data_IF_046639345963
#
_entry.id   IF_046639345963
#
_cell.length_a   1.000
_cell.length_b   1.000
_cell.length_c   1.000
_cell.angle_alpha   90.00
_cell.angle_beta   90.00
_cell.angle_gamma   90.00
#
_symmetry.space_group_name_H-M   'P 1'
#
loop_
_entity.id
_entity.type
_entity.pdbx_description
1 polymer ?
#
# COMPACT_ATOMS: atom_id res chain seq x y z
N UNK A 1 -14.85 -2.68 7.91
CA UNK A 1 -13.76 -2.29 6.83
C UNK A 1 -13.25 -3.58 6.10
N UNK A 2 -13.28 -3.97 4.51
CA UNK A 2 -13.03 -5.44 4.35
C UNK A 2 -11.08 -4.72 3.82
N UNK A 3 -10.43 -6.29 4.20
CA UNK A 3 -9.16 -5.51 4.17
C UNK A 3 -8.47 -7.22 3.44
N UNK A 4 -7.64 -7.27 2.16
CA UNK A 4 -7.28 -8.40 1.21
C UNK A 4 -5.65 -7.51 1.14
N UNK A 5 -4.58 -8.00 2.45
CA UNK A 5 -3.43 -8.11 1.70
C UNK A 5 -2.76 -9.27 1.72
N UNK A 6 -1.68 -9.21 0.90
CA UNK A 6 -0.80 -9.59 -0.05
C UNK A 6 0.47 -9.99 0.07
N UNK A 7 1.60 -10.77 0.17
CA UNK A 7 2.68 -10.48 -0.25
C UNK A 7 3.41 -11.80 -0.48
N UNK A 8 3.83 -11.71 -1.73
CA UNK A 8 4.23 -12.63 -2.69
C UNK A 8 5.96 -13.02 -2.64
N UNK A 9 6.67 -13.77 -2.80
CA UNK A 9 7.88 -14.03 -2.98
C UNK A 9 8.53 -15.13 -3.93
N UNK A 10 8.88 -14.77 -5.11
CA UNK A 10 9.20 -16.11 -5.91
C UNK A 10 10.78 -16.77 -5.37
N UNK A 11 10.82 -18.54 -5.23
CA UNK A 11 11.59 -19.08 -4.37
C UNK A 11 12.30 -19.21 -5.07
N UNK A 12 14.49 -18.97 -4.70
CA UNK A 12 15.05 -18.68 -6.03
C UNK A 12 15.26 -19.78 -6.56
N UNK A 13 15.11 -21.47 -6.03
CA UNK A 13 15.15 -22.78 -6.51
C UNK A 13 14.56 -23.23 -7.54
N UNK A 14 13.45 -22.11 -7.76
CA UNK A 14 12.48 -22.38 -8.95
C UNK A 14 12.51 -22.02 -10.43
N UNK A 15 13.39 -21.13 -10.34
CA UNK A 15 13.70 -20.05 -11.51
C UNK A 15 14.35 -21.99 -12.70
N UNK A 16 14.84 -23.04 -12.37
CA UNK A 16 15.05 -24.23 -12.90
C UNK A 16 13.79 -25.35 -13.20
N UNK A 17 12.79 -25.02 -12.65
CA UNK A 17 11.50 -26.07 -12.48
C UNK A 17 11.01 -25.86 -13.87
N UNK A 18 11.05 -26.93 -14.48
CA UNK A 18 10.58 -27.18 -15.71
C UNK A 18 8.51 -26.99 -15.80
N UNK A 19 8.08 -26.27 -14.95
CA UNK A 19 6.60 -26.54 -14.52
C UNK A 19 6.26 -25.00 -14.11
N UNK A 20 7.40 -24.19 -14.01
CA UNK A 20 7.28 -22.52 -13.85
C UNK A 20 8.12 -22.25 -12.60
N UNK A 21 8.02 -20.57 -12.10
CA UNK A 21 8.83 -20.45 -11.10
C UNK A 21 7.59 -20.58 -9.61
N UNK A 22 8.25 -21.20 -8.61
CA UNK A 22 7.22 -21.69 -7.08
C UNK A 22 7.60 -20.34 -6.59
N UNK A 23 6.37 -19.76 -5.98
CA UNK A 23 6.09 -18.50 -5.47
C UNK A 23 5.32 -18.81 -3.85
N UNK A 24 6.17 -17.99 -3.01
CA UNK A 24 5.77 -18.49 -1.53
C UNK A 24 4.67 -17.55 -1.20
N UNK A 25 3.31 -17.03 -1.24
CA UNK A 25 1.99 -16.32 -0.83
C UNK A 25 1.62 -16.53 0.47
N UNK A 26 1.97 -15.60 1.08
CA UNK A 26 0.90 -14.92 2.04
C UNK A 26 0.08 -14.16 2.35
N UNK A 27 -1.18 -14.69 2.50
CA UNK A 27 -2.23 -13.55 2.35
C UNK A 27 -3.30 -13.56 3.04
N UNK A 28 -4.08 -12.32 3.61
CA UNK A 28 -5.39 -12.41 4.55
C UNK A 28 -6.05 -11.52 4.19
N UNK A 29 -7.32 -12.29 4.23
CA UNK A 29 -8.35 -11.83 4.12
C UNK A 29 -9.39 -11.42 5.24
N UNK A 30 -9.81 -10.01 5.71
CA UNK A 30 -10.47 -10.13 7.30
C UNK A 30 -11.64 -9.12 6.78
N UNK A 31 -12.56 -9.02 7.81
CA UNK A 31 -13.40 -8.03 7.84
C UNK A 31 -13.51 -7.47 9.22
N UNK A 32 -13.55 -6.41 9.60
CA UNK A 32 -12.88 -6.21 10.55
C UNK A 32 -13.84 -4.40 11.19
N UNK A 33 -14.19 -4.51 12.23
CA UNK A 33 -14.74 -2.97 12.59
C UNK A 33 -13.74 -2.39 13.43
N UNK A 34 -13.44 -1.11 13.29
CA UNK A 34 -11.87 -0.20 13.85
C UNK A 34 -12.93 1.03 13.90
N UNK A 35 -12.18 1.51 15.33
CA UNK A 35 -12.72 2.68 15.75
C UNK A 35 -11.21 3.64 15.49
N UNK A 36 -11.65 5.49 15.15
CA UNK A 36 -10.82 6.19 14.67
C UNK A 36 -9.71 6.04 15.38
N UNK A 37 -8.44 6.45 15.00
CA UNK A 37 -6.79 6.45 15.28
C UNK A 37 -6.71 5.64 16.32
N UNK A 38 -6.89 4.37 16.42
CA UNK A 38 -6.30 3.14 17.03
C UNK A 38 -5.62 1.98 16.31
N UNK A 39 -4.73 1.92 17.13
CA UNK A 39 -3.79 0.57 16.27
C UNK A 39 -4.35 -0.61 16.65
N UNK A 40 -4.88 -1.17 15.47
CA UNK A 40 -5.34 -2.88 15.68
C UNK A 40 -4.16 -4.12 15.08
N UNK A 41 -4.15 -4.77 15.59
CA UNK A 41 -3.47 -6.03 15.31
C UNK A 41 -4.79 -7.05 14.32
N UNK A 42 -4.19 -7.17 12.60
CA UNK A 42 -5.01 -7.66 11.98
C UNK A 42 -5.02 -9.54 11.87
N UNK A 43 -3.64 -9.66 12.23
CA UNK A 43 -3.24 -11.05 12.55
C UNK A 43 -1.37 -11.49 12.35
N UNK A 44 -0.95 -12.23 12.74
CA UNK A 44 0.35 -12.39 12.89
C UNK A 44 0.47 -14.23 12.72
N UNK A 45 1.66 -14.83 12.42
CA UNK A 45 2.38 -15.85 12.22
C UNK A 45 3.08 -16.08 12.68
N UNK A 46 4.05 -17.21 13.69
CA UNK A 46 4.69 -16.89 14.56
C UNK A 46 5.06 -18.74 13.73
N UNK A 47 6.30 -18.55 13.27
CA UNK A 47 6.82 -20.12 12.53
C UNK A 47 7.90 -20.70 13.45
N UNK A 48 7.91 -21.54 14.14
CA UNK A 48 9.31 -21.87 14.59
C UNK A 48 10.25 -23.61 13.89
N UNK A 49 11.12 -23.57 13.91
CA UNK A 49 11.27 -24.61 12.73
C UNK A 49 12.73 -25.07 13.07
N UNK A 50 12.80 -26.25 13.54
CA UNK A 50 13.92 -27.30 14.30
C UNK A 50 14.55 -27.79 13.11
N UNK A 51 15.60 -27.94 13.01
CA UNK A 51 16.55 -29.16 11.55
C UNK A 51 17.67 -29.80 12.24
N UNK A 52 17.43 -30.90 12.68
CA UNK A 52 18.69 -31.49 12.95
C UNK A 52 19.30 -32.42 11.90
N UNK A 53 20.26 -32.21 11.34
CA UNK A 53 20.71 -33.35 10.43
C UNK A 53 22.11 -33.94 11.22
N UNK A 54 22.12 -35.28 10.84
CA UNK A 54 23.29 -35.64 11.63
C UNK A 54 23.40 -36.77 10.69
N UNK A 55 25.04 -37.41 10.36
CA UNK A 55 25.33 -38.16 9.92
C UNK A 55 26.97 -38.47 10.25
N UNK A 56 26.91 -39.68 10.18
CA UNK A 56 27.96 -40.89 10.93
C UNK A 56 28.70 -41.91 9.79
N UNK A 57 29.94 -42.31 10.48
CA UNK A 57 30.60 -43.37 9.84
C UNK A 57 29.65 -44.49 10.42
N UNK A 58 29.26 -45.48 9.56
CA UNK A 58 28.81 -47.04 10.31
C UNK A 58 30.19 -47.24 10.83
N UNK A 59 29.62 -48.37 12.13
CA UNK A 59 30.94 -48.69 13.17
C UNK A 59 31.62 -47.91 14.14
N UNK A 60 32.44 -46.67 13.36
CA UNK A 60 32.95 -45.87 14.45
C UNK A 60 32.28 -44.75 14.39
N UNK A 61 31.39 -43.96 14.35
CA UNK A 61 30.27 -43.14 14.81
C UNK A 61 30.02 -43.38 15.87
N UNK A 62 30.08 -44.91 16.60
CA UNK A 62 28.80 -45.43 17.97
C UNK A 62 30.32 -45.78 19.19
N UNK A 63 31.19 -45.96 18.88
CA UNK A 63 32.31 -46.10 20.27
C UNK A 63 32.48 -44.81 20.75
N UNK A 64 32.66 -45.32 22.25
CA UNK A 64 32.35 -44.55 22.79
C UNK A 64 33.70 -44.08 23.41
N UNK A 65 33.36 -42.66 23.88
CA UNK A 65 34.97 -41.43 24.08
C UNK A 65 35.10 -40.90 22.62
N UNK A 66 35.58 -42.00 21.72
CA UNK A 66 36.01 -41.69 19.85
C UNK A 66 34.95 -41.11 18.67
N UNK A 67 34.06 -41.38 18.90
CA UNK A 67 32.77 -41.60 17.96
C UNK A 67 32.29 -40.18 17.71
N UNK A 68 32.72 -39.12 18.65
CA UNK A 68 32.69 -37.70 17.98
C UNK A 68 33.31 -37.13 16.81
N UNK A 69 34.54 -38.01 16.88
CA UNK A 69 35.44 -36.90 15.61
C UNK A 69 34.83 -37.86 14.19
N UNK A 70 33.91 -38.71 14.27
CA UNK A 70 33.65 -39.93 12.81
C UNK A 70 32.12 -39.23 12.94
N UNK A 71 31.53 -38.45 13.52
CA UNK A 71 30.56 -38.04 13.46
C UNK A 71 30.23 -36.18 13.36
N UNK A 72 29.40 -36.18 12.25
CA UNK A 72 28.76 -34.80 12.08
C UNK A 72 27.53 -34.54 12.45
N UNK A 73 27.43 -33.45 13.01
CA UNK A 73 25.84 -33.05 13.55
C UNK A 73 25.67 -31.44 13.45
N UNK A 74 24.20 -31.16 12.95
CA UNK A 74 24.39 -29.95 12.83
C UNK A 74 22.71 -29.57 13.33
N UNK A 75 22.71 -28.81 14.04
CA UNK A 75 21.23 -28.08 14.48
C UNK A 75 21.04 -27.04 14.16
N UNK A 76 19.67 -26.66 13.00
CA UNK A 76 19.63 -25.52 12.84
C UNK A 76 17.96 -24.97 13.26
N UNK A 77 18.14 -23.90 14.13
CA UNK A 77 16.75 -23.03 14.87
C UNK A 77 16.50 -22.27 14.01
N UNK A 78 15.31 -22.05 13.33
CA UNK A 78 15.13 -20.95 12.68
C UNK A 78 13.64 -20.17 13.75
N UNK A 79 13.19 -19.11 13.70
CA UNK A 79 12.38 -18.60 14.43
C UNK A 79 12.27 -17.15 13.47
N UNK A 80 10.51 -17.20 12.89
CA UNK A 80 9.93 -16.00 12.50
C UNK A 80 8.99 -15.48 12.53
N UNK A 81 8.32 -14.32 13.09
CA UNK A 81 7.73 -13.58 13.87
C UNK A 81 7.04 -12.41 12.66
N UNK A 82 5.80 -12.71 12.35
CA UNK A 82 5.42 -11.73 11.27
C UNK A 82 3.98 -11.45 12.49
N UNK A 83 3.66 -9.99 12.31
CA UNK A 83 2.33 -9.21 12.73
C UNK A 83 2.08 -8.09 11.60
N UNK A 84 0.84 -7.93 11.81
CA UNK A 84 0.14 -6.96 10.77
C UNK A 84 -0.62 -5.83 11.65
N UNK A 85 -0.40 -4.82 11.27
CA UNK A 85 -1.02 -3.70 12.14
C UNK A 85 -1.88 -2.56 10.81
N UNK A 86 -3.08 -2.27 11.70
CA UNK A 86 -3.62 -1.11 11.09
C UNK A 86 -3.70 -0.17 11.79
N UNK A 87 -3.58 0.92 10.93
CA UNK A 87 -4.37 2.38 12.13
C UNK A 87 -4.78 3.01 11.17
N UNK A 88 -6.62 2.92 11.09
CA UNK A 88 -7.35 3.61 10.81
C UNK A 88 -8.02 5.42 11.05
N UNK A 89 -7.55 6.05 9.89
CA UNK A 89 -7.47 7.84 10.24
C UNK A 89 -8.97 8.01 9.84
N UNK A 90 -10.00 8.82 10.61
CA UNK A 90 -11.14 9.45 9.63
C UNK A 90 -11.02 10.98 9.44
N UNK A 91 -10.69 11.23 8.25
CA UNK A 91 -10.62 13.09 7.96
C UNK A 91 -11.72 13.20 7.02
N UNK A 92 -12.35 14.92 8.35
CA UNK A 92 -13.77 14.79 8.32
C UNK A 92 -13.84 15.78 7.41
N UNK A 93 -13.13 16.74 7.46
CA UNK A 93 -12.52 18.06 6.73
C UNK A 93 -11.17 17.73 5.48
N UNK A 94 -11.14 18.98 4.58
CA UNK A 94 -10.63 18.79 3.75
C UNK A 94 -9.27 19.53 4.38
N UNK A 95 -9.61 20.24 5.22
CA UNK A 95 -8.30 20.85 6.16
C UNK A 95 -7.34 19.93 7.00
N UNK A 96 -7.79 18.89 7.53
CA UNK A 96 -7.49 17.70 8.09
C UNK A 96 -6.66 17.24 6.84
N UNK A 97 -7.29 16.50 5.82
CA UNK A 97 -6.65 16.14 4.70
C UNK A 97 -5.40 16.44 4.52
N UNK A 98 -5.54 17.89 4.25
CA UNK A 98 -4.21 18.42 3.71
C UNK A 98 -3.50 18.59 4.19
N UNK A 99 -3.42 18.99 5.83
CA UNK A 99 -2.44 18.76 7.23
C UNK A 99 -1.81 17.25 6.94
N UNK A 100 -2.67 16.04 6.82
CA UNK A 100 -2.33 15.09 6.71
C UNK A 100 -1.38 14.76 5.72
N UNK A 101 -1.62 15.05 4.16
CA UNK A 101 -0.88 15.26 2.83
C UNK A 101 0.35 16.05 3.03
N UNK A 102 0.16 17.12 3.80
CA UNK A 102 1.53 18.33 4.06
C UNK A 102 2.48 17.27 4.70
N UNK A 103 2.15 17.01 5.69
CA UNK A 103 3.18 16.13 6.66
C UNK A 103 3.75 14.73 6.04
N UNK A 104 3.32 14.22 5.01
CA UNK A 104 3.72 13.00 4.54
C UNK A 104 4.66 13.15 3.14
N UNK A 105 4.16 14.44 2.42
CA UNK A 105 4.79 14.96 1.40
C UNK A 105 6.01 16.14 2.09
N UNK A 106 6.29 16.78 2.55
CA UNK A 106 7.41 17.50 3.10
C UNK A 106 8.14 16.22 3.59
N UNK A 107 7.94 15.24 4.63
CA UNK A 107 8.78 13.79 5.05
C UNK A 107 9.16 13.47 3.54
N UNK A 108 8.57 12.50 2.57
CA UNK A 108 9.56 12.37 1.01
C UNK A 108 10.29 13.24 0.89
N UNK A 109 9.49 14.44 0.80
CA UNK A 109 10.66 15.17 0.24
C UNK A 109 11.90 15.54 0.84
N UNK A 110 11.90 15.75 1.59
CA UNK A 110 13.64 15.94 2.80
C UNK A 110 14.26 14.85 3.11
N UNK A 111 13.95 13.25 2.62
CA UNK A 111 14.07 11.98 2.69
C UNK A 111 15.23 12.34 1.20
N UNK A 112 14.42 12.86 -0.08
CA UNK A 112 15.05 12.86 -1.31
C UNK A 112 15.98 13.65 -1.18
N UNK A 113 15.83 14.80 -0.56
CA UNK A 113 16.91 15.83 -0.66
C UNK A 113 18.07 15.00 -0.11
N UNK A 114 18.06 14.66 1.16
CA UNK A 114 19.31 14.12 2.06
C UNK A 114 19.96 13.07 1.43
N UNK A 115 19.31 12.13 0.18
CA UNK A 115 19.74 11.39 -0.30
C UNK A 115 20.48 12.25 -1.97
N UNK A 116 19.94 12.96 -2.00
CA UNK A 116 20.66 13.38 -3.45
C UNK A 116 22.01 14.35 -2.52
N UNK A 117 21.78 14.67 -1.43
CA UNK A 117 23.46 15.40 -0.77
C UNK A 117 24.37 14.37 -0.78
N UNK A 118 23.58 13.15 -0.48
CA UNK A 118 24.87 11.79 -0.19
C UNK A 118 25.40 11.40 -1.72
N UNK A 119 24.53 11.15 -2.40
CA UNK A 119 24.88 10.67 -4.30
C UNK A 119 24.97 9.91 -4.18
N UNK A 120 24.43 9.44 -5.64
CA UNK A 120 24.93 7.91 -5.82
C UNK A 120 26.79 7.68 -5.75
N UNK A 121 27.43 6.79 -5.42
CA UNK A 121 28.69 6.39 -5.35
C UNK A 121 29.23 6.03 -6.80
N UNK A 122 28.92 5.30 -7.52
CA UNK A 122 28.88 5.23 -8.91
C UNK A 122 28.39 5.89 -10.09
N UNK A 123 27.39 7.33 -9.65
CA UNK A 123 26.74 8.03 -11.14
C UNK A 123 26.78 9.20 -10.28
N UNK A 124 28.03 9.93 -10.11
CA UNK A 124 28.05 11.68 -9.31
C UNK A 124 26.93 12.56 -10.07
N UNK A 125 27.21 12.24 -11.50
CA UNK A 125 26.59 13.19 -12.69
C UNK A 125 24.63 13.16 -12.50
N UNK A 126 24.43 11.90 -12.10
CA UNK A 126 22.64 11.85 -11.95
C UNK A 126 22.40 12.74 -10.86
N UNK A 127 21.84 13.47 -10.35
CA UNK A 127 20.40 13.95 -9.75
C UNK A 127 19.06 13.18 -9.36
N UNK A 128 19.13 12.52 -8.52
CA UNK A 128 17.78 11.89 -8.14
C UNK A 128 16.78 12.91 -8.28
N UNK A 129 15.57 12.92 -8.71
CA UNK A 129 14.49 13.41 -8.89
C UNK A 129 13.72 13.45 -7.51
N UNK A 130 13.59 15.04 -7.33
CA UNK A 130 12.90 15.37 -6.23
C UNK A 130 11.52 15.82 -5.84
N UNK A 131 10.67 15.49 -5.43
CA UNK A 131 9.14 16.29 -5.27
C UNK A 131 9.85 17.79 -5.03
N UNK A 132 8.61 18.59 -5.47
CA UNK A 132 8.46 19.96 -5.87
C UNK A 132 7.98 20.59 -4.35
N UNK A 133 8.33 22.02 -4.08
CA UNK A 133 7.78 22.47 -3.00
C UNK A 133 6.23 22.58 -3.08
N UNK A 134 5.69 22.02 -1.94
CA UNK A 134 4.13 21.82 -2.10
C UNK A 134 3.41 23.03 -2.09
N UNK A 135 3.82 24.24 -2.09
CA UNK A 135 2.99 25.69 -2.08
C UNK A 135 3.14 25.82 -3.93
N UNK A 136 3.89 25.12 -4.62
CA UNK A 136 4.02 25.07 -5.66
C UNK A 136 2.79 23.83 -6.30
N UNK A 137 2.73 22.50 -5.46
CA UNK A 137 1.90 21.97 -6.22
C UNK A 137 0.69 22.21 -6.01
N UNK A 138 0.22 22.65 -4.54
CA UNK A 138 -1.10 23.27 -3.87
C UNK A 138 -1.91 24.61 -5.01
N UNK A 139 -0.73 25.27 -5.41
CA UNK A 139 -1.46 26.15 -6.77
C UNK A 139 -1.53 26.11 -8.24
N UNK A 140 -0.92 24.53 -8.24
CA UNK A 140 -1.30 23.72 -10.04
C UNK A 140 -2.94 23.32 -9.52
N UNK A 141 -3.01 22.99 -8.09
CA UNK A 141 -4.35 21.89 -7.51
C UNK A 141 -5.68 22.85 -7.88
N UNK A 142 -5.86 23.97 -8.23
CA UNK A 142 -7.19 24.83 -8.39
C UNK A 142 -7.76 24.08 -9.46
N UNK A 143 -7.45 23.38 -10.08
CA UNK A 143 -7.85 22.48 -11.31
C UNK A 143 -9.46 21.35 -10.82
N UNK A 144 -9.35 21.09 -9.43
CA UNK A 144 -10.33 20.49 -8.83
C UNK A 144 -11.19 21.30 -8.71
N UNK A 145 -11.62 22.43 -9.43
CA UNK A 145 -13.21 23.33 -9.30
C UNK A 145 -14.08 21.94 -8.97
N UNK A 146 -14.38 21.89 -7.93
CA UNK A 146 -15.98 21.54 -7.13
C UNK A 146 -16.18 22.68 -7.18
N UNK A 147 -16.50 23.42 -8.38
CA UNK A 147 -17.48 24.33 -8.74
C UNK A 147 -18.74 23.64 -8.32
N UNK A 148 -19.27 23.43 -7.04
CA UNK A 148 -20.65 23.40 -7.07
C UNK A 148 -21.50 23.76 -8.19
N UNK A 149 -22.27 22.80 -8.70
CA UNK A 149 -23.45 21.97 -10.02
C UNK A 149 -24.22 22.88 -9.58
N UNK A 150 -24.52 23.93 -9.44
CA UNK A 150 -25.85 25.24 -8.69
C UNK A 150 -26.86 24.52 -10.28
N UNK A 151 -27.65 23.88 -9.54
CA UNK A 151 -28.85 23.41 -10.63
C UNK A 151 -28.77 24.45 -10.83
N UNK A 152 -29.43 24.46 -12.33
CA UNK A 152 -29.92 25.60 -13.21
C UNK A 152 -31.46 25.54 -12.43
N UNK A 153 -31.44 26.53 -12.23
CA UNK A 153 -33.01 26.96 -11.55
C UNK A 153 -33.94 26.62 -12.55
N UNK A 154 -34.95 25.75 -12.09
CA UNK A 154 -36.05 25.05 -12.79
C UNK A 154 -36.53 25.90 -14.10
N UNK A 155 -36.27 25.04 -14.99
CA UNK A 155 -36.92 25.72 -16.64
C UNK A 155 -38.14 26.26 -16.32
N UNK A 156 -38.75 27.21 -15.64
CA UNK A 156 -40.24 27.95 -16.14
C UNK A 156 -40.79 26.86 -17.17
N UNK A 157 -41.69 26.02 -17.06
CA UNK A 157 -42.68 25.85 -18.58
C UNK A 157 -43.04 26.65 -19.34
N UNK A 158 -42.78 27.00 -20.93
CA UNK A 158 -43.10 27.90 -21.77
C UNK A 158 -44.20 28.13 -21.68
N UNK A 159 -44.03 29.84 -21.52
CA UNK A 159 -45.69 30.55 -21.54
C UNK A 159 -46.82 29.58 -22.80
N UNK A 160 -47.81 29.85 -22.66
CA UNK A 160 -48.56 29.44 -24.04
C UNK A 160 -48.86 30.25 -24.85
N UNK A 161 -48.99 30.11 -26.06
CA UNK A 161 -48.47 31.27 -27.31
C UNK A 161 -49.53 32.49 -27.29
N UNK A 162 -49.29 33.65 -27.02
CA UNK A 162 -50.68 34.31 -27.13
C UNK A 162 -51.03 34.38 -28.31
N UNK A 163 -52.41 33.97 -28.43
CA UNK A 163 -53.29 33.84 -29.42
C UNK A 163 -53.69 35.39 -29.81
N UNK A 164 -52.97 35.36 -31.07
CA UNK A 164 -53.20 36.73 -31.81
C UNK A 164 -54.66 37.46 -31.83
N UNK A 165 -55.17 38.44 -31.24
CA UNK A 165 -56.46 38.57 -31.62
C UNK A 165 -56.35 39.91 -32.63
N UNK A 166 -56.73 39.36 -33.84
CA UNK A 166 -57.20 40.21 -34.52
C UNK A 166 -57.83 39.87 -36.02
N UNK A 167 -58.76 39.95 -35.84
CA UNK A 167 -59.82 39.90 -37.33
C UNK A 167 -61.45 39.81 -36.79
N UNK A 168 -61.85 41.36 -36.60
CA UNK A 168 -63.15 41.74 -36.56
C UNK A 168 -63.99 41.39 -37.23
N UNK A 169 -64.85 40.61 -37.14
CA UNK A 169 -66.70 40.39 -37.91
C UNK A 169 -67.46 41.15 -36.80
N UNK A 170 -68.39 42.01 -37.18
CA UNK A 170 -69.18 42.76 -37.22
C UNK A 170 -70.54 41.62 -37.71
N UNK A 171 -71.42 41.14 -36.87
CA UNK A 171 -73.29 41.19 -37.13
C UNK A 171 -74.08 41.21 -36.08
N UNK A 172 -74.87 42.06 -35.70
CA UNK A 172 -76.08 42.23 -35.69
C UNK A 172 -76.52 40.93 -34.38
#
# INVERSE_FOLDING_TARGET
LEISQEVSNVVPSANSASQGPTTNKRAIKTNVLVEDGQILVLGGLIDDQLTETAQKVPLLGDVPLLGNLFRYRSTTKLKRNLMVFLHPVILRDPAQGNLYTSSKYSYIRQEQLAARDKGVYLLPDVQSPVLKPQEEVKTQGSILNTEEKKSPPPVAPPSPPEESAGFGFNNR
#
